data_IF_688842398368
#
_entry.id   IF_688842398368
#
_cell.length_a   1.000
_cell.length_b   1.000
_cell.length_c   1.000
_cell.angle_alpha   90.00
_cell.angle_beta   90.00
_cell.angle_gamma   90.00
#
_symmetry.space_group_name_H-M   'P 1'
#
loop_
_entity.id
_entity.type
_entity.pdbx_description
1 polymer ?
#
# COMPACT_ATOMS: atom_id res chain seq x y z
N UNK A 1 -50.91 -4.65 32.16
CA UNK A 1 -50.38 -4.99 33.43
C UNK A 1 -49.58 -6.26 33.46
N UNK A 2 -48.24 -6.69 34.34
CA UNK A 2 -48.10 -6.12 35.28
C UNK A 2 -46.25 -5.92 35.25
N UNK A 3 -45.48 -5.22 35.07
CA UNK A 3 -44.33 -5.24 36.19
C UNK A 3 -43.32 -5.84 36.52
N UNK A 4 -42.23 -5.19 36.37
CA UNK A 4 -41.06 -6.39 37.24
C UNK A 4 -41.61 -5.75 38.77
N UNK A 5 -39.73 -6.07 39.94
CA UNK A 5 -38.86 -5.37 39.61
C UNK A 5 -37.56 -6.14 40.08
N UNK A 6 -36.30 -5.47 40.26
CA UNK A 6 -35.20 -5.07 41.04
C UNK A 6 -34.52 -6.44 41.69
N UNK A 7 -33.45 -5.56 42.02
CA UNK A 7 -32.00 -5.55 42.65
C UNK A 7 -32.19 -6.31 44.27
N UNK A 8 -30.89 -6.90 44.64
CA UNK A 8 -30.11 -5.94 45.57
C UNK A 8 -29.05 -6.94 45.90
N UNK A 9 -28.34 -6.17 46.06
CA UNK A 9 -26.70 -6.16 46.58
C UNK A 9 -26.90 -6.85 47.98
N UNK A 10 -25.92 -7.98 48.89
CA UNK A 10 -26.01 -7.76 50.17
C UNK A 10 -24.43 -8.50 50.44
N UNK A 11 -23.07 -7.58 50.80
CA UNK A 11 -22.80 -7.49 52.12
C UNK A 11 -21.54 -8.87 52.24
N UNK A 12 -20.39 -8.21 52.67
CA UNK A 12 -20.36 -8.31 54.37
C UNK A 12 -18.48 -7.58 54.46
N UNK A 13 -19.01 -6.90 55.22
CA UNK A 13 -18.60 -5.62 56.17
C UNK A 13 -17.52 -6.09 57.08
N UNK A 14 -16.13 -5.15 57.46
CA UNK A 14 -15.75 -5.34 58.63
C UNK A 14 -14.25 -5.53 58.48
N UNK A 15 -13.08 -5.08 59.56
CA UNK A 15 -13.50 -3.75 60.44
C UNK A 15 -11.49 -3.05 60.31
N UNK A 16 -11.77 -1.54 60.65
CA UNK A 16 -10.76 -0.83 60.82
C UNK A 16 -10.07 -1.16 62.52
N UNK A 17 -8.98 -0.58 62.99
CA UNK A 17 -8.42 0.51 62.91
C UNK A 17 -7.00 0.13 63.32
N UNK A 18 -5.98 0.97 63.54
CA UNK A 18 -4.45 0.82 63.97
C UNK A 18 -4.13 1.28 65.31
N UNK A 19 -2.97 1.25 65.85
CA UNK A 19 -2.31 2.11 66.92
C UNK A 19 -0.14 1.93 67.29
N UNK A 20 -0.11 3.25 67.42
CA UNK A 20 1.42 3.17 67.76
C UNK A 20 2.07 2.19 68.80
N UNK A 21 3.19 2.02 69.25
CA UNK A 21 4.28 3.08 69.21
C UNK A 21 5.44 2.66 69.51
N UNK A 22 6.84 3.04 69.30
CA UNK A 22 8.13 3.95 70.02
C UNK A 22 9.16 2.54 70.42
N UNK A 23 10.30 2.79 69.99
CA UNK A 23 11.63 2.87 70.58
C UNK A 23 12.71 1.47 70.65
N UNK A 24 13.87 1.98 70.26
CA UNK A 24 15.07 1.78 70.84
C UNK A 24 16.37 1.49 69.36
N UNK A 25 17.78 2.36 70.00
CA UNK A 25 18.85 1.55 69.13
C UNK A 25 19.74 1.68 70.20
N UNK A 26 21.25 1.04 69.76
CA UNK A 26 22.27 1.73 69.73
C UNK A 26 23.34 0.71 68.62
N UNK A 27 23.97 2.07 68.06
CA UNK A 27 25.70 2.08 67.45
C UNK A 27 26.63 0.65 67.35
N UNK A 28 27.12 0.63 66.66
CA UNK A 28 28.38 0.46 66.67
C UNK A 28 29.20 0.74 64.94
N UNK A 29 30.06 1.90 64.67
CA UNK A 29 31.09 2.01 63.39
C UNK A 29 31.89 1.18 62.46
N UNK A 30 31.66 1.47 61.66
CA UNK A 30 33.57 1.40 60.68
C UNK A 30 33.78 2.08 59.84
N UNK A 31 34.46 3.05 59.48
CA UNK A 31 35.10 3.73 58.36
C UNK A 31 36.14 3.44 58.00
N UNK A 32 37.38 4.04 57.27
CA UNK A 32 37.21 4.92 56.23
C UNK A 32 37.69 4.74 54.89
N UNK A 33 38.56 5.84 54.23
CA UNK A 33 38.20 7.14 53.83
C UNK A 33 38.64 7.29 52.29
N UNK A 34 38.07 8.26 51.35
CA UNK A 34 38.87 9.88 50.55
C UNK A 34 39.81 9.01 49.70
N UNK A 35 39.96 9.25 47.98
CA UNK A 35 39.61 11.02 47.87
C UNK A 35 40.04 10.79 46.34
N UNK A 36 38.97 11.27 45.02
CA UNK A 36 40.11 11.83 43.89
C UNK A 36 39.38 12.45 42.92
N UNK A 37 39.32 13.85 42.86
CA UNK A 37 38.90 14.12 41.30
C UNK A 37 39.24 13.70 39.94
N UNK A 38 39.41 13.23 39.40
CA UNK A 38 40.12 12.94 37.97
C UNK A 38 38.85 12.74 37.07
N UNK A 39 38.80 14.38 35.98
CA UNK A 39 38.33 14.24 34.92
C UNK A 39 38.22 13.72 33.62
N UNK A 40 37.70 12.69 33.93
CA UNK A 40 37.57 11.96 32.01
C UNK A 40 36.09 12.21 31.89
N UNK A 41 36.33 13.25 30.47
CA UNK A 41 35.09 13.25 29.59
C UNK A 41 35.02 11.96 28.81
N UNK A 42 33.72 11.75 28.16
CA UNK A 42 33.46 10.38 28.06
C UNK A 42 33.64 10.59 26.47
N UNK A 43 34.04 9.64 25.62
CA UNK A 43 34.77 9.54 24.57
C UNK A 43 33.70 10.26 23.81
N UNK A 44 33.76 11.30 22.70
CA UNK A 44 33.21 11.65 21.63
C UNK A 44 33.09 9.80 20.74
N UNK A 45 31.82 9.48 20.82
CA UNK A 45 31.51 8.44 19.95
C UNK A 45 31.51 9.26 18.43
N UNK A 46 32.56 8.93 17.81
CA UNK A 46 32.61 9.36 16.69
C UNK A 46 32.07 8.10 15.82
N UNK A 47 30.56 8.20 15.82
CA UNK A 47 29.42 7.82 14.91
C UNK A 47 29.16 9.05 13.80
N UNK A 48 30.06 9.39 13.58
CA UNK A 48 30.51 10.44 11.96
C UNK A 48 30.20 9.44 10.57
N UNK A 49 29.58 8.07 10.74
CA UNK A 49 29.32 7.70 9.49
C UNK A 49 28.48 8.65 8.99
N UNK A 50 28.92 9.03 7.66
CA UNK A 50 28.40 9.70 7.09
C UNK A 50 26.25 9.11 7.21
N UNK A 51 25.24 9.30 7.79
CA UNK A 51 24.12 8.85 7.64
C UNK A 51 23.70 10.04 6.57
N UNK A 52 24.16 9.37 5.30
CA UNK A 52 23.85 10.03 3.69
C UNK A 52 22.02 9.83 4.19
N UNK A 53 21.61 10.81 4.31
CA UNK A 53 19.97 10.58 4.52
C UNK A 53 19.27 10.55 3.78
N UNK A 54 18.93 9.24 3.14
CA UNK A 54 18.25 8.53 2.02
C UNK A 54 16.79 9.35 1.76
N UNK A 55 16.71 10.29 0.68
CA UNK A 55 15.49 10.35 0.62
C UNK A 55 14.96 9.87 -0.66
N UNK A 56 14.54 8.62 -0.80
CA UNK A 56 13.97 8.06 -2.25
C UNK A 56 12.71 8.78 -3.16
N UNK A 57 13.20 8.58 -4.16
CA UNK A 57 12.11 9.55 -5.02
C UNK A 57 11.63 8.04 -5.88
N UNK A 58 10.27 8.79 -6.32
CA UNK A 58 9.77 7.83 -7.04
C UNK A 58 9.41 8.10 -8.53
N UNK A 59 9.42 7.83 -9.77
CA UNK A 59 8.99 8.37 -10.85
C UNK A 59 7.86 7.44 -11.77
N UNK A 60 6.86 7.79 -11.93
CA UNK A 60 5.92 6.89 -12.77
C UNK A 60 6.58 6.81 -14.26
N UNK A 61 6.60 5.65 -14.81
CA UNK A 61 7.18 5.85 -16.10
C UNK A 61 6.05 6.09 -17.21
N UNK A 62 5.64 6.57 -18.54
CA UNK A 62 4.72 6.56 -19.13
C UNK A 62 3.75 7.37 -18.19
N UNK A 63 3.97 8.17 -17.66
CA UNK A 63 2.84 9.23 -16.97
C UNK A 63 1.93 9.69 -18.11
N UNK A 64 2.20 10.00 -19.32
CA UNK A 64 1.63 11.21 -20.61
C UNK A 64 0.37 9.73 -21.01
N UNK A 65 0.70 8.13 -20.77
CA UNK A 65 -0.16 7.47 -21.24
C UNK A 65 -1.18 7.22 -19.98
N UNK A 66 -0.69 6.99 -19.05
CA UNK A 66 -1.30 7.30 -17.64
C UNK A 66 -2.40 8.52 -17.76
N UNK A 67 -2.01 9.50 -17.90
CA UNK A 67 -3.02 10.94 -18.11
C UNK A 67 -4.38 10.52 -19.27
N UNK A 68 -3.99 10.11 -20.14
CA UNK A 68 -4.82 9.87 -21.17
C UNK A 68 -5.61 8.99 -20.46
N UNK A 69 -5.21 7.74 -20.12
CA UNK A 69 -6.14 6.81 -19.63
C UNK A 69 -7.01 7.30 -18.51
N UNK A 70 -6.59 8.05 -17.60
CA UNK A 70 -7.51 8.59 -16.38
C UNK A 70 -8.60 9.99 -16.81
N UNK A 71 -8.25 10.65 -18.00
CA UNK A 71 -9.32 11.55 -18.86
C UNK A 71 -10.56 10.90 -18.74
N UNK A 72 -10.12 9.44 -19.17
CA UNK A 72 -11.28 9.10 -19.52
C UNK A 72 -11.85 7.67 -18.46
N UNK A 73 -11.61 7.78 -17.50
CA UNK A 73 -12.02 7.20 -15.99
C UNK A 73 -11.22 5.75 -16.56
N UNK A 74 -9.91 5.62 -16.15
CA UNK A 74 -9.26 4.21 -16.19
C UNK A 74 -10.43 3.07 -15.82
N UNK A 75 -10.24 1.99 -16.34
CA UNK A 75 -10.70 0.60 -16.71
C UNK A 75 -9.21 -0.32 -16.70
N UNK A 76 -9.97 -1.04 -15.43
CA UNK A 76 -9.14 -2.34 -15.27
C UNK A 76 -10.02 -3.80 -15.68
N UNK A 77 -9.80 -5.02 -16.45
CA UNK A 77 -10.50 -5.87 -16.66
C UNK A 77 -9.77 -6.83 -15.01
N UNK A 78 -10.86 -7.12 -14.65
CA UNK A 78 -10.26 -8.23 -13.53
C UNK A 78 -11.13 -9.74 -14.32
N UNK A 79 -10.44 -10.85 -14.14
CA UNK A 79 -11.12 -12.46 -14.62
C UNK A 79 -10.66 -13.19 -13.12
N UNK A 80 -11.29 -14.30 -13.33
CA UNK A 80 -11.25 -15.87 -12.40
C UNK A 80 -9.66 -16.14 -12.42
N UNK A 81 -9.06 -16.16 -13.20
CA UNK A 81 -7.89 -16.74 -13.50
C UNK A 81 -6.26 -15.10 -13.26
N UNK A 82 -7.22 -14.22 -13.10
CA UNK A 82 -6.13 -13.16 -13.02
C UNK A 82 -5.69 -12.54 -14.50
N UNK A 83 -5.94 -11.28 -14.39
CA UNK A 83 -5.63 -10.17 -15.14
C UNK A 83 -4.61 -9.23 -15.10
N UNK A 84 -3.45 -8.79 -15.96
CA UNK A 84 -2.29 -7.95 -16.18
C UNK A 84 -2.84 -6.41 -16.21
N UNK A 85 -2.45 -5.91 -15.46
CA UNK A 85 -3.18 -4.22 -15.73
C UNK A 85 -2.15 -4.20 -17.33
N UNK A 86 -2.47 -2.68 -17.67
CA UNK A 86 -2.43 -1.80 -18.63
C UNK A 86 -2.96 -0.46 -18.54
N UNK A 87 -2.46 0.59 -18.31
CA UNK A 87 -0.57 0.42 -18.85
C UNK A 87 -0.34 -0.07 -18.22
N UNK A 88 0.83 -0.71 -17.81
CA UNK A 88 1.55 -1.46 -16.73
C UNK A 88 2.04 -0.61 -15.52
N UNK A 89 2.40 -0.99 -14.36
CA UNK A 89 2.67 0.13 -13.19
C UNK A 89 4.12 -0.42 -13.06
N UNK A 90 5.14 0.83 -13.55
CA UNK A 90 6.15 1.06 -13.88
C UNK A 90 7.33 1.98 -13.03
N UNK A 91 8.02 1.97 -12.55
CA UNK A 91 8.76 3.48 -11.79
C UNK A 91 10.14 3.43 -12.04
N UNK A 92 10.33 4.55 -11.85
CA UNK A 92 12.09 4.59 -11.70
C UNK A 92 12.39 5.45 -10.51
N UNK A 93 13.43 4.98 -9.44
CA UNK A 93 13.56 5.16 -8.50
C UNK A 93 15.17 6.37 -8.41
N UNK A 94 15.51 6.85 -7.52
CA UNK A 94 16.84 7.88 -7.55
C UNK A 94 16.18 8.19 -5.68
N UNK A 95 17.50 8.67 -5.47
CA UNK A 95 17.84 9.27 -4.14
C UNK A 95 17.72 8.24 -2.80
N UNK A 96 18.34 7.21 -3.67
CA UNK A 96 18.51 6.04 -2.74
C UNK A 96 20.01 5.64 -1.95
N UNK A 97 20.39 5.20 -0.73
CA UNK A 97 21.30 5.06 -0.05
C UNK A 97 22.16 3.70 -1.32
N UNK A 98 23.06 3.28 -1.85
CA UNK A 98 23.34 2.69 -2.68
C UNK A 98 23.74 1.62 -2.35
N UNK A 99 24.23 1.40 -0.56
CA UNK A 99 24.65 0.37 -0.46
C UNK A 99 23.30 -0.65 0.43
N UNK A 100 22.47 -0.12 1.07
CA UNK A 100 21.70 0.03 1.85
C UNK A 100 20.75 -1.19 1.21
N UNK A 101 20.05 -2.33 1.81
CA UNK A 101 18.92 -3.00 1.36
C UNK A 101 17.54 -2.66 1.61
N UNK A 102 17.01 -2.70 0.44
CA UNK A 102 15.64 -1.92 -0.05
C UNK A 102 14.55 -2.82 -0.19
N UNK A 103 13.10 -3.14 0.13
CA UNK A 103 12.35 -3.73 -0.70
C UNK A 103 11.39 -3.56 -1.00
N UNK A 104 10.73 -3.96 -1.93
CA UNK A 104 9.75 -3.10 -3.22
C UNK A 104 8.40 -3.46 -3.03
N UNK A 105 7.32 -3.57 -2.93
CA UNK A 105 6.00 -3.37 -2.74
C UNK A 105 5.10 -2.67 -3.00
N UNK A 106 3.89 -3.20 -3.64
CA UNK A 106 2.94 -2.43 -4.80
C UNK A 106 1.71 -2.87 -3.68
N UNK A 107 0.79 -2.27 -3.09
CA UNK A 107 -0.96 -2.71 -2.61
C UNK A 107 -1.52 -1.68 -3.58
N UNK A 108 -3.32 -2.34 -3.44
CA UNK A 108 -3.88 -1.78 -4.26
C UNK A 108 -5.32 -1.44 -3.24
N UNK A 109 -5.70 -0.45 -2.56
CA UNK A 109 -6.57 0.10 -1.85
C UNK A 109 -7.68 0.38 -2.29
N UNK A 110 -8.94 0.22 -1.74
CA UNK A 110 -10.31 1.45 -2.19
C UNK A 110 -9.86 3.08 -2.40
N UNK A 111 -10.50 3.05 -3.96
CA UNK A 111 -10.12 5.28 -3.56
C UNK A 111 -11.57 5.69 -2.63
N UNK A 112 -12.48 4.95 -2.63
CA UNK A 112 -13.97 5.61 -1.87
C UNK A 112 -14.50 4.65 -1.29
N UNK A 113 -16.06 4.71 -0.52
CA UNK A 113 -16.86 3.72 -0.61
C UNK A 113 -17.76 3.83 -0.89
N UNK A 114 -18.10 3.72 -2.16
CA UNK A 114 -19.00 3.48 -3.52
C UNK A 114 -18.44 2.60 -4.52
N UNK A 115 -19.88 2.36 -4.50
CA UNK A 115 -19.93 1.33 -6.13
C UNK A 115 -20.48 2.11 -7.24
N UNK A 116 -19.74 2.33 -8.21
CA UNK A 116 -20.20 2.38 -9.37
C UNK A 116 -21.17 1.54 -10.32
N UNK A 117 -21.60 2.81 -11.43
CA UNK A 117 -22.26 1.98 -12.51
C UNK A 117 -21.75 2.99 -13.64
N UNK A 118 -21.82 2.08 -14.90
CA UNK A 118 -21.78 3.45 -16.38
C UNK A 118 -22.76 3.38 -17.12
N UNK A 119 -23.45 4.61 -17.59
CA UNK A 119 -24.91 4.80 -18.15
C UNK A 119 -24.33 6.34 -18.45
N UNK A 120 -25.13 6.43 -20.03
CA UNK A 120 -25.05 7.45 -20.80
C UNK A 120 -23.73 8.01 -21.12
N UNK A 121 -22.61 6.94 -20.94
CA UNK A 121 -21.27 7.74 -20.98
C UNK A 121 -20.52 8.35 -20.07
N UNK A 122 -21.21 8.19 -18.87
CA UNK A 122 -20.52 8.42 -17.59
C UNK A 122 -20.72 7.57 -16.37
N UNK A 123 -19.72 7.61 -15.28
CA UNK A 123 -19.50 7.15 -14.39
C UNK A 123 -20.42 7.74 -13.40
N UNK A 124 -21.62 6.81 -12.86
CA UNK A 124 -22.13 7.75 -11.72
C UNK A 124 -22.27 6.57 -9.88
N UNK A 125 -22.30 7.13 -9.55
CA UNK A 125 -22.76 6.36 -8.05
C UNK A 125 -24.11 5.51 -8.02
N UNK A 126 -23.89 4.08 -8.11
CA UNK A 126 -25.35 3.42 -7.67
C UNK A 126 -25.49 3.23 -6.41
N UNK A 127 -24.44 3.24 -5.12
CA UNK A 127 -24.98 2.64 -3.88
C UNK A 127 -23.25 2.48 -3.23
N UNK A 128 -23.77 2.06 -1.59
CA UNK A 128 -22.45 2.15 -0.92
C UNK A 128 -21.58 1.09 -1.49
N UNK A 129 -20.33 0.70 -1.57
CA UNK A 129 -19.26 0.06 -1.68
C UNK A 129 -19.74 -1.83 -0.67
N UNK A 130 -19.36 -2.57 -1.90
CA UNK A 130 -19.13 -3.84 -1.05
C UNK A 130 -18.26 -4.18 -0.11
N UNK A 131 -18.35 -5.22 0.49
CA UNK A 131 -17.31 -5.38 1.66
C UNK A 131 -15.77 -5.48 1.30
N UNK A 132 -14.59 -4.76 2.03
CA UNK A 132 -13.28 -4.80 1.20
C UNK A 132 -12.84 -5.70 1.21
N UNK A 133 -12.34 -6.82 0.48
CA UNK A 133 -11.29 -7.96 0.34
C UNK A 133 -10.03 -7.30 1.08
N UNK A 134 -9.66 -9.25 1.52
CA UNK A 134 -8.56 -8.78 2.31
C UNK A 134 -7.27 -8.23 1.64
N UNK A 135 -6.81 -7.51 1.79
CA UNK A 135 -5.70 -6.55 1.25
C UNK A 135 -4.30 -7.53 1.06
N UNK A 136 -3.95 -7.50 -0.19
CA UNK A 136 -2.58 -8.23 -0.55
C UNK A 136 -1.70 -7.31 -0.95
N UNK A 137 -0.37 -7.33 -0.44
CA UNK A 137 0.86 -6.54 -0.59
C UNK A 137 1.51 -7.60 -2.02
N UNK A 138 1.79 -7.21 -3.13
CA UNK A 138 2.60 -7.67 -4.13
C UNK A 138 4.31 -6.97 -3.92
N UNK A 139 4.99 -8.36 -3.17
CA UNK A 139 6.33 -7.98 -2.94
C UNK A 139 7.07 -7.97 -4.58
N UNK A 140 7.44 -7.12 -5.26
CA UNK A 140 8.44 -7.21 -6.26
C UNK A 140 9.75 -8.13 -5.74
N UNK A 141 9.87 -9.09 -7.19
CA UNK A 141 10.69 -10.56 -7.30
C UNK A 141 11.79 -10.14 -6.87
N UNK A 142 12.39 -9.18 -7.31
CA UNK A 142 14.04 -8.63 -7.04
C UNK A 142 14.18 -8.54 -5.45
N UNK A 143 13.65 -8.15 -4.48
CA UNK A 143 13.14 -8.13 -3.35
C UNK A 143 13.83 -8.93 -2.47
N UNK A 144 14.91 -8.93 -1.58
CA UNK A 144 15.30 -7.56 -1.26
C UNK A 144 16.86 -7.34 -2.48
N UNK A 145 16.42 -6.01 -2.35
CA UNK A 145 17.93 -5.48 -3.48
C UNK A 145 18.84 -4.09 -3.11
N UNK A 146 19.96 -4.34 -3.12
CA UNK A 146 20.71 -2.65 -3.02
C UNK A 146 19.67 -1.68 -4.04
N UNK A 147 19.89 -0.26 -2.82
CA UNK A 147 19.46 1.38 -3.52
C UNK A 147 20.27 0.98 -5.26
N UNK A 148 21.67 0.82 -5.07
CA UNK A 148 22.21 0.90 -6.68
C UNK A 148 21.19 -0.10 -7.54
N UNK A 149 21.45 -1.43 -7.07
CA UNK A 149 20.27 -2.16 -7.82
C UNK A 149 19.08 -1.46 -8.58
N UNK A 150 18.12 -1.30 -7.17
CA UNK A 150 17.08 -0.78 -7.63
C UNK A 150 16.73 0.68 -8.67
N UNK A 151 18.04 1.63 -8.26
CA UNK A 151 18.10 2.74 -8.96
C UNK A 151 18.98 2.48 -10.64
N UNK A 152 19.17 1.47 -10.72
CA UNK A 152 19.78 1.07 -12.24
C UNK A 152 18.69 0.51 -13.15
N UNK A 153 17.68 0.30 -12.87
CA UNK A 153 16.88 -0.39 -13.80
C UNK A 153 15.18 0.23 -13.21
N UNK A 154 14.65 0.39 -14.32
CA UNK A 154 12.69 0.49 -14.26
C UNK A 154 12.18 -0.62 -13.42
N UNK A 155 11.47 -0.27 -12.30
CA UNK A 155 11.35 -1.26 -11.26
C UNK A 155 9.43 -1.80 -11.94
N UNK A 156 9.12 -2.56 -12.09
CA UNK A 156 8.26 -3.10 -13.00
C UNK A 156 7.13 -4.44 -12.22
N UNK A 157 6.12 -3.66 -11.78
CA UNK A 157 5.47 -4.98 -10.99
C UNK A 157 4.70 -5.68 -12.20
N UNK A 158 5.07 -6.12 -13.27
CA UNK A 158 4.53 -7.43 -14.39
C UNK A 158 3.83 -8.23 -13.72
N UNK A 159 4.16 -9.08 -12.99
CA UNK A 159 3.72 -10.21 -12.45
C UNK A 159 2.54 -9.97 -12.11
N UNK A 160 2.00 -9.15 -11.29
CA UNK A 160 0.73 -8.54 -10.88
C UNK A 160 -0.19 -8.56 -11.83
N UNK A 161 -1.56 -9.30 -11.01
CA UNK A 161 -2.86 -9.80 -11.45
C UNK A 161 -3.73 -9.78 -10.27
N UNK A 162 -5.07 -9.16 -11.26
CA UNK A 162 -6.05 -8.81 -10.62
C UNK A 162 -7.20 -9.96 -10.69
N UNK A 163 -7.86 -10.31 -9.52
CA UNK A 163 -9.05 -11.16 -9.79
C UNK A 163 -10.15 -10.82 -9.50
N UNK A 164 -11.65 -11.57 -9.46
CA UNK A 164 -12.65 -11.06 -9.29
C UNK A 164 -12.69 -12.61 -8.27
N UNK A 165 -12.09 -13.40 -8.06
CA UNK A 165 -11.77 -15.11 -7.40
C UNK A 165 -11.43 -14.79 -5.66
N UNK A 166 -12.52 -14.75 -5.26
CA UNK A 166 -12.18 -14.61 -3.75
C UNK A 166 -11.65 -15.60 -3.08
N UNK A 167 -11.84 -16.43 -3.43
CA UNK A 167 -10.86 -17.95 -3.21
C UNK A 167 -10.15 -18.14 -4.32
N UNK A 168 -8.64 -17.13 -4.54
CA UNK A 168 -8.01 -17.13 -5.03
C UNK A 168 -6.78 -17.36 -4.13
N UNK A 169 -6.00 -18.73 -4.77
CA UNK A 169 -4.83 -19.61 -4.06
C UNK A 169 -3.78 -18.98 -4.59
N UNK A 170 -3.47 -18.05 -5.57
CA UNK A 170 -2.49 -17.73 -6.65
C UNK A 170 -1.51 -16.68 -5.67
N UNK A 171 -2.42 -15.61 -4.80
CA UNK A 171 -1.94 -14.86 -3.92
C UNK A 171 -2.29 -12.87 -4.90
N UNK A 172 -2.89 -13.51 -6.15
CA UNK A 172 -3.60 -12.21 -7.25
C UNK A 172 -4.31 -11.03 -6.42
N UNK A 173 -3.84 -10.18 -6.52
CA UNK A 173 -5.07 -9.44 -6.06
C UNK A 173 -6.54 -9.12 -6.00
N UNK A 174 -6.93 -9.33 -5.22
CA UNK A 174 -9.03 -9.61 -5.56
C UNK A 174 -9.51 -8.49 -5.32
N UNK A 175 -9.96 -7.27 -5.89
CA UNK A 175 -11.23 -6.54 -6.21
C UNK A 175 -12.40 -7.08 -6.68
N UNK A 176 -13.44 -5.76 -5.90
CA UNK A 176 -14.66 -6.26 -6.30
C UNK A 176 -14.85 -5.36 -7.61
N UNK A 177 -15.66 -6.20 -8.72
CA UNK A 177 -16.09 -5.38 -10.07
C UNK A 177 -16.82 -3.81 -9.65
N UNK A 178 -16.78 -3.11 -10.38
CA UNK A 178 -17.19 -1.66 -10.37
C UNK A 178 -16.86 -0.81 -8.86
N UNK A 179 -15.74 -1.10 -8.48
CA UNK A 179 -14.73 -0.21 -7.65
C UNK A 179 -14.05 0.51 -8.13
N UNK A 180 -13.39 1.85 -7.28
CA UNK A 180 -12.52 2.53 -7.54
C UNK A 180 -11.24 2.03 -6.71
N UNK A 181 -10.46 2.05 -6.70
CA UNK A 181 -8.82 1.78 -6.74
C UNK A 181 -7.63 2.50 -6.98
N UNK A 182 -6.81 2.54 -5.55
CA UNK A 182 -5.54 3.56 -5.66
C UNK A 182 -4.62 2.52 -5.87
N UNK A 183 -3.68 1.98 -6.87
CA UNK A 183 -2.18 1.59 -6.56
C UNK A 183 -1.37 2.53 -5.15
N UNK A 184 -0.48 1.83 -4.75
CA UNK A 184 0.31 2.44 -3.75
C UNK A 184 1.61 1.66 -4.25
N UNK A 185 2.59 2.44 -4.23
CA UNK A 185 4.05 2.19 -4.11
C UNK A 185 5.03 2.11 -2.57
N UNK A 186 5.43 0.86 -2.48
CA UNK A 186 6.06 0.87 -1.25
C UNK A 186 7.29 0.96 -1.23
N UNK A 187 8.27 1.80 -0.46
CA UNK A 187 9.55 1.04 -0.21
C UNK A 187 10.08 1.06 1.40
N UNK A 188 10.54 0.29 1.76
CA UNK A 188 10.89 -0.48 2.70
C UNK A 188 12.40 -0.57 3.10
N UNK A 189 13.03 0.43 3.84
CA UNK A 189 15.14 -0.25 3.81
C UNK A 189 15.02 -1.45 4.83
N UNK A 190 15.42 -2.14 4.56
CA UNK A 190 15.07 -3.80 5.01
C UNK A 190 15.94 -4.70 4.27
N UNK A 191 16.72 -5.38 4.76
CA UNK A 191 17.44 -6.53 4.43
C UNK A 191 16.73 -7.98 4.08
N UNK A 192 15.79 -7.81 5.21
CA UNK A 192 14.92 -8.99 5.29
C UNK A 192 13.10 -9.11 5.27
N UNK A 193 12.80 -9.68 4.61
CA UNK A 193 11.12 -9.63 3.99
C UNK A 193 10.23 -9.87 5.65
N UNK A 194 10.79 -10.69 6.83
CA UNK A 194 10.00 -10.91 7.97
C UNK A 194 10.42 -9.88 8.46
N UNK A 195 11.50 -8.51 8.09
CA UNK A 195 10.84 -7.26 9.02
C UNK A 195 9.79 -6.51 8.63
N UNK A 196 9.18 -6.69 7.43
CA UNK A 196 8.31 -5.68 6.91
C UNK A 196 7.75 -5.32 8.20
N UNK A 197 6.69 -6.53 9.21
CA UNK A 197 5.51 -5.56 9.77
C UNK A 197 6.32 -4.78 10.80
N UNK A 198 7.41 -4.57 11.21
CA UNK A 198 8.24 -3.68 12.22
C UNK A 198 9.10 -2.70 11.40
N UNK A 199 8.89 -2.22 10.20
CA UNK A 199 9.70 -1.60 9.25
C UNK A 199 8.94 -0.09 8.89
N UNK A 200 9.62 0.58 8.56
CA UNK A 200 8.48 1.94 8.10
C UNK A 200 8.77 2.19 6.68
N UNK A 201 7.25 2.07 6.38
CA UNK A 201 6.86 2.31 4.82
C UNK A 201 6.87 3.64 4.44
N UNK A 202 8.14 4.12 3.23
CA UNK A 202 7.67 5.01 2.37
C UNK A 202 6.57 4.34 1.24
N UNK A 203 5.70 5.42 0.97
CA UNK A 203 4.10 5.28 0.21
C UNK A 203 4.44 6.18 -0.72
N UNK A 204 4.21 5.68 -1.76
CA UNK A 204 4.37 6.77 -2.97
C UNK A 204 2.96 6.55 -3.72
N UNK A 205 2.01 7.84 -4.01
CA UNK A 205 0.70 7.63 -4.83
C UNK A 205 1.10 8.46 -5.85
N UNK A 206 0.21 7.86 -6.95
CA UNK A 206 0.46 8.91 -8.45
C UNK A 206 -0.85 8.56 -8.67
N UNK A 207 -1.80 9.67 -8.69
CA UNK A 207 -3.52 9.62 -8.66
C UNK A 207 -4.09 9.16 -9.84
N UNK A 208 -3.43 9.50 -11.17
CA UNK A 208 -3.52 9.30 -12.69
C UNK A 208 -3.63 8.03 -12.48
N UNK A 209 -3.29 7.11 -11.99
CA UNK A 209 -3.20 5.85 -11.61
C UNK A 209 -4.43 5.12 -11.05
N UNK A 210 -5.38 6.00 -10.16
CA UNK A 210 -6.74 5.89 -10.08
C UNK A 210 -7.39 4.67 -11.06
N UNK A 211 -8.37 3.87 -10.88
CA UNK A 211 -8.92 2.76 -12.11
C UNK A 211 -10.23 2.69 -11.14
N UNK A 212 -11.31 1.92 -12.42
CA UNK A 212 -12.24 0.77 -11.95
C UNK A 212 -11.99 -0.44 -11.96
N UNK A 213 -12.26 -0.73 -11.25
CA UNK A 213 -11.88 -2.31 -12.16
C UNK A 213 -13.10 -2.97 -12.41
N UNK A 214 -13.56 -3.81 -13.72
CA UNK A 214 -14.75 -4.36 -14.29
C UNK A 214 -14.37 -5.39 -15.08
N UNK A 215 -15.51 -5.83 -14.70
CA UNK A 215 -15.49 -7.81 -15.68
C UNK A 215 -15.43 -7.56 -17.46
N UNK A 216 -15.59 -6.62 -17.62
CA UNK A 216 -15.65 -6.14 -19.18
C UNK A 216 -15.80 -4.55 -19.37
N UNK A 217 -14.84 -3.94 -20.44
CA UNK A 217 -14.85 -2.70 -20.51
C UNK A 217 -16.41 -1.98 -20.81
N UNK A 218 -16.52 -0.72 -20.08
CA UNK A 218 -17.66 0.09 -19.94
C UNK A 218 -17.62 1.44 -21.18
N UNK A 219 -16.42 1.68 -21.17
CA UNK A 219 -15.69 2.93 -21.75
C UNK A 219 -15.63 2.81 -23.01
N UNK A 220 -15.96 2.81 -24.66
CA UNK A 220 -15.96 2.12 -25.76
C UNK A 220 -14.07 3.20 -25.78
N UNK A 221 -13.79 3.94 -25.37
CA UNK A 221 -12.73 5.03 -25.55
C UNK A 221 -11.40 4.65 -25.05
N UNK A 222 -12.09 4.07 -23.80
CA UNK A 222 -11.03 3.07 -22.90
C UNK A 222 -10.48 2.08 -23.85
N UNK A 223 -11.31 1.24 -24.32
CA UNK A 223 -11.44 -0.18 -24.97
C UNK A 223 -10.22 0.43 -26.53
N UNK A 224 -10.68 1.44 -27.25
CA UNK A 224 -9.76 1.80 -28.05
C UNK A 224 -8.61 2.16 -27.85
N UNK A 225 -8.22 2.98 -26.87
CA UNK A 225 -6.54 2.90 -26.00
C UNK A 225 -6.45 2.18 -25.70
N UNK A 226 -7.02 0.91 -25.21
CA UNK A 226 -6.08 -0.23 -24.89
C UNK A 226 -6.06 -0.82 -26.18
N UNK A 227 -6.54 -0.97 -27.56
CA UNK A 227 -6.43 -1.68 -28.40
C UNK A 227 -4.89 -0.87 -28.89
N UNK A 228 -5.09 0.53 -29.19
CA UNK A 228 -4.04 1.24 -30.11
C UNK A 228 -2.41 0.94 -28.95
N UNK A 229 -2.47 0.76 -27.91
CA UNK A 229 -1.59 0.77 -27.13
C UNK A 229 -1.35 -0.28 -26.13
N UNK A 230 -1.95 -1.33 -26.14
CA UNK A 230 -1.21 -2.64 -26.01
C UNK A 230 -0.84 -3.60 -26.97
N UNK A 231 0.54 -4.14 -26.83
CA UNK A 231 0.91 -4.65 -27.80
C UNK A 231 0.32 -5.73 -28.30
N UNK A 232 0.11 -6.43 -27.17
CA UNK A 232 -1.07 -7.74 -27.22
C UNK A 232 -2.45 -7.60 -27.56
N UNK A 233 -3.06 -6.55 -27.90
CA UNK A 233 -4.14 -6.11 -28.58
C UNK A 233 -3.91 -5.61 -30.24
N UNK A 234 -2.89 -6.11 -30.77
CA UNK A 234 -2.46 -5.43 -32.55
C UNK A 234 -3.38 -6.14 -33.45
N UNK A 235 -3.92 -7.29 -33.06
CA UNK A 235 -4.58 -7.59 -34.06
C UNK A 235 -6.38 -6.81 -34.39
N UNK A 236 -6.64 -6.16 -33.04
CA UNK A 236 -8.16 -5.36 -33.03
C UNK A 236 -7.83 -4.33 -33.96
N UNK A 237 -6.51 -3.72 -34.16
CA UNK A 237 -6.46 -2.36 -34.40
C UNK A 237 -7.18 -2.55 -36.45
N UNK A 238 -6.52 -3.61 -36.92
CA UNK A 238 -6.60 -3.58 -38.17
C UNK A 238 -8.50 -3.62 -38.53
N UNK A 239 -9.01 -4.63 -37.87
CA UNK A 239 -10.06 -4.67 -37.83
C UNK A 239 -11.07 -3.44 -37.38
N UNK A 240 -10.39 -2.59 -36.60
CA UNK A 240 -11.35 -1.50 -36.04
C UNK A 240 -11.15 -0.81 -37.52
N UNK A 241 -10.07 -0.07 -38.44
CA UNK A 241 -10.15 0.51 -39.60
C UNK A 241 -10.74 -0.04 -40.88
N UNK A 242 -11.08 -1.07 -41.07
CA UNK A 242 -12.03 -1.99 -42.07
C UNK A 242 -13.33 -1.66 -41.66
N UNK A 243 -13.69 -1.19 -40.51
CA UNK A 243 -15.43 -1.12 -40.23
C UNK A 243 -15.46 0.47 -40.11
N UNK A 244 -14.42 1.25 -39.72
CA UNK A 244 -14.31 2.94 -40.05
C UNK A 244 -14.61 2.92 -41.25
N UNK A 245 -13.75 3.03 -42.50
CA UNK A 245 -13.71 2.79 -44.03
C UNK A 245 -15.18 2.70 -44.42
N UNK A 246 -16.10 1.57 -43.72
CA UNK A 246 -17.54 1.15 -44.54
C UNK A 246 -18.45 2.19 -44.13
N UNK A 247 -18.02 2.96 -42.93
CA UNK A 247 -19.29 4.11 -42.67
C UNK A 247 -19.15 5.27 -43.52
N UNK A 248 -17.93 5.70 -44.03
CA UNK A 248 -17.73 6.50 -44.80
C UNK A 248 -18.22 6.46 -46.28
N UNK A 249 -18.67 5.26 -47.05
CA UNK A 249 -18.93 5.23 -48.14
C UNK A 249 -20.11 5.07 -48.63
N UNK A 250 -21.04 5.45 -46.94
CA UNK A 250 -22.33 6.18 -47.04
C UNK A 250 -22.92 7.25 -46.97
N UNK A 251 -22.66 8.38 -47.79
CA UNK A 251 -23.15 9.88 -47.71
C UNK A 251 -22.97 10.06 -49.98
#
# INVERSE_FOLDING_TARGET
MLSGPSAMDLSFRGLFDPSLDASATPIIHTSPPEQSLILCRPPKILEEGEMTEDNPEVYLESNDLWTQFHKYGTEMVITKSGRRLFPPLKARCTGMDRNAKYIFLMDIVTADDCRYKFHKSRWMVAGKADPEMPKRMSIHPDSPATGEQWMSKVVNFHKLKLTNNISDKHGFTILNSMHKYQPRFHIVKAHDILKLPFSTFRTYVFCETEFIAVTAYQNDKITQLKIDNNPFAKGFRETGNRRREKRHVFH
#
